data_IF_048505488247
#
_entry.id   IF_048505488247
#
_cell.length_a   1.000
_cell.length_b   1.000
_cell.length_c   1.000
_cell.angle_alpha   90.00
_cell.angle_beta   90.00
_cell.angle_gamma   90.00
#
_symmetry.space_group_name_H-M   'P 1'
#
loop_
_entity.id
_entity.type
_entity.pdbx_description
1 polymer ?
#
# COMPACT_ATOMS: atom_id res chain seq x y z
N UNK A 1 -0.58 -66.22 -25.22
CA UNK A 1 1.18 -64.64 -25.46
C UNK A 1 0.33 -63.58 -24.78
N UNK A 2 0.65 -63.04 -23.64
CA UNK A 2 0.11 -62.17 -22.70
C UNK A 2 1.23 -61.13 -22.89
N UNK A 3 0.69 -59.87 -23.93
CA UNK A 3 1.48 -58.12 -24.08
C UNK A 3 1.29 -57.58 -22.70
N UNK A 4 2.61 -57.39 -22.36
CA UNK A 4 3.17 -56.56 -21.76
C UNK A 4 2.46 -54.91 -21.47
N UNK A 5 2.02 -54.75 -20.33
CA UNK A 5 2.54 -52.75 -19.86
C UNK A 5 1.82 -52.18 -19.96
N UNK A 6 0.94 -51.27 -18.77
CA UNK A 6 0.93 -49.76 -18.78
C UNK A 6 0.69 -49.74 -17.00
N UNK A 7 1.32 -49.06 -16.32
CA UNK A 7 1.07 -49.09 -14.59
C UNK A 7 0.52 -47.21 -15.19
N UNK A 8 -0.35 -47.09 -15.21
CA UNK A 8 -1.21 -45.45 -15.50
C UNK A 8 -1.15 -45.25 -13.98
N UNK A 9 0.18 -44.60 -13.46
CA UNK A 9 0.19 -43.77 -12.63
C UNK A 9 -0.14 -42.59 -12.49
N UNK A 10 -1.42 -42.20 -12.03
CA UNK A 10 -2.43 -41.07 -12.15
C UNK A 10 -1.43 -40.15 -10.78
N UNK A 11 -0.38 -39.45 -11.39
CA UNK A 11 -0.16 -38.52 -10.78
C UNK A 11 -0.68 -37.24 -11.00
N UNK A 12 -1.86 -37.31 -10.32
CA UNK A 12 -2.75 -35.74 -9.76
C UNK A 12 -1.47 -34.97 -9.40
N UNK A 13 -1.69 -33.83 -10.44
CA UNK A 13 -0.43 -32.68 -10.20
C UNK A 13 -1.19 -31.84 -9.14
N UNK A 14 -0.28 -31.77 -7.98
CA UNK A 14 -0.47 -30.76 -6.76
C UNK A 14 -1.19 -29.52 -7.69
N UNK A 15 -2.10 -28.99 -7.35
CA UNK A 15 -2.56 -28.01 -7.63
C UNK A 15 -2.18 -26.83 -6.64
N UNK A 16 -0.44 -26.44 -6.70
CA UNK A 16 0.52 -26.11 -5.80
C UNK A 16 1.24 -24.97 -6.62
N UNK A 17 0.30 -24.12 -7.52
CA UNK A 17 0.93 -23.21 -8.20
C UNK A 17 0.10 -22.02 -8.53
N UNK A 18 -0.81 -21.26 -7.18
CA UNK A 18 -1.53 -19.62 -7.44
C UNK A 18 0.49 -18.79 -7.28
N UNK A 19 1.45 -19.32 -7.11
CA UNK A 19 2.21 -18.52 -7.01
C UNK A 19 2.12 -17.84 -8.31
N UNK A 20 1.53 -16.52 -8.83
CA UNK A 20 1.99 -15.56 -9.75
C UNK A 20 2.92 -14.66 -8.94
N UNK A 21 4.24 -15.63 -9.25
CA UNK A 21 5.69 -14.67 -9.40
C UNK A 21 5.66 -13.98 -10.50
N UNK A 22 5.67 -12.56 -10.60
CA UNK A 22 6.23 -11.43 -11.11
C UNK A 22 7.47 -11.70 -12.28
N UNK A 23 6.75 -12.12 -13.12
CA UNK A 23 7.81 -12.04 -14.32
C UNK A 23 8.05 -10.38 -14.72
N UNK A 24 8.96 -9.75 -14.37
CA UNK A 24 8.89 -7.87 -15.34
C UNK A 24 8.57 -6.96 -14.31
N UNK A 25 7.93 -7.20 -12.93
CA UNK A 25 8.10 -5.62 -12.00
C UNK A 25 6.96 -4.69 -12.09
N UNK A 26 6.23 -4.82 -12.46
CA UNK A 26 5.38 -3.86 -13.46
C UNK A 26 3.89 -5.04 -13.22
N UNK A 27 3.54 -4.71 -11.71
CA UNK A 27 1.92 -4.77 -11.89
C UNK A 27 1.24 -3.89 -12.55
N UNK A 28 0.32 -4.87 -13.62
CA UNK A 28 -0.93 -4.40 -14.59
C UNK A 28 -1.61 -3.39 -13.48
N UNK A 29 -1.47 -2.36 -13.71
CA UNK A 29 -2.30 -1.27 -13.25
C UNK A 29 -3.96 -1.82 -13.12
N UNK A 30 -4.61 -2.92 -12.06
CA UNK A 30 -5.97 -2.87 -12.22
C UNK A 30 -6.57 -1.93 -11.71
N UNK A 31 -8.02 -1.61 -11.56
CA UNK A 31 -8.48 -0.62 -11.11
C UNK A 31 -8.64 -0.94 -9.66
N UNK A 32 -8.45 -2.69 -8.95
CA UNK A 32 -8.40 -3.26 -8.00
C UNK A 32 -7.47 -2.18 -7.17
N UNK A 33 -5.69 -2.15 -7.79
CA UNK A 33 -4.63 -1.81 -7.64
C UNK A 33 -5.00 -0.27 -7.17
N UNK A 34 -5.58 0.41 -7.84
CA UNK A 34 -5.43 1.75 -7.73
C UNK A 34 -6.83 2.03 -6.28
N UNK A 35 -7.77 1.35 -6.10
CA UNK A 35 -8.70 1.31 -5.06
C UNK A 35 -8.31 1.08 -3.81
N UNK A 36 -6.77 -0.14 -3.95
CA UNK A 36 -5.90 -0.38 -2.92
C UNK A 36 -4.99 0.86 -2.74
N UNK A 37 -4.35 1.25 -3.14
CA UNK A 37 -3.82 2.78 -3.35
C UNK A 37 -4.54 3.56 -2.40
N UNK A 38 -5.67 4.28 -2.44
CA UNK A 38 -6.67 4.96 -2.25
C UNK A 38 -6.97 4.69 -0.41
N UNK A 39 -7.16 3.56 -0.58
CA UNK A 39 -7.46 3.09 0.65
C UNK A 39 -6.44 3.15 1.39
N UNK A 40 -5.33 2.65 1.15
CA UNK A 40 -4.02 2.92 1.90
C UNK A 40 -4.05 4.34 2.11
N UNK A 41 -3.88 5.08 1.16
CA UNK A 41 -3.85 6.90 1.18
C UNK A 41 -4.93 7.48 2.22
N UNK A 42 -5.84 6.97 2.52
CA UNK A 42 -6.73 7.20 3.54
C UNK A 42 -6.67 6.60 4.63
N UNK A 43 -5.57 5.77 5.12
CA UNK A 43 -5.48 5.01 6.36
C UNK A 43 -4.48 5.89 6.73
N UNK A 44 -3.85 6.89 6.37
CA UNK A 44 -2.19 7.62 6.49
C UNK A 44 -2.94 9.13 7.33
N UNK A 45 -4.57 9.74 7.03
CA UNK A 45 -4.76 10.66 6.68
C UNK A 45 -5.35 10.76 8.44
N UNK A 46 -5.04 11.46 9.42
CA UNK A 46 -6.00 11.42 10.78
C UNK A 46 -7.23 11.94 10.84
N UNK A 47 -8.41 10.70 10.91
CA UNK A 47 -9.69 10.94 10.87
C UNK A 47 -9.88 12.24 10.92
N UNK A 48 -11.02 13.41 10.15
CA UNK A 48 -12.02 13.83 10.94
C UNK A 48 -13.27 13.57 11.45
N UNK A 49 -13.61 14.32 12.83
CA UNK A 49 -14.65 13.83 13.29
C UNK A 49 -16.12 14.30 12.62
N UNK A 50 -16.02 15.13 11.63
CA UNK A 50 -17.05 15.17 11.08
C UNK A 50 -17.52 14.45 9.71
N UNK A 51 -16.59 13.72 8.49
CA UNK A 51 -16.52 12.78 8.17
C UNK A 51 -17.30 11.95 7.85
N UNK A 52 -18.93 11.73 7.81
CA UNK A 52 -19.51 10.66 7.17
C UNK A 52 -18.91 9.65 6.58
N UNK A 53 -18.45 8.69 6.60
CA UNK A 53 -17.83 7.34 5.87
C UNK A 53 -18.17 7.48 4.74
N UNK A 54 -19.19 8.12 4.11
CA UNK A 54 -18.91 8.20 2.03
C UNK A 54 -17.68 7.95 1.76
N UNK A 55 -17.78 7.17 0.49
CA UNK A 55 -16.76 7.24 -0.36
C UNK A 55 -16.08 8.35 -0.61
N UNK A 56 -15.25 9.00 -0.24
CA UNK A 56 -14.96 10.67 -0.51
C UNK A 56 -14.58 10.82 -1.60
N UNK A 57 -15.29 10.92 -2.79
CA UNK A 57 -14.95 11.59 -4.20
C UNK A 57 -13.14 11.62 -4.27
N UNK A 58 -12.45 10.99 -4.83
CA UNK A 58 -11.16 11.35 -4.75
C UNK A 58 -10.49 12.53 -4.87
N UNK A 59 -11.25 13.52 -5.02
CA UNK A 59 -10.52 14.97 -5.21
C UNK A 59 -10.74 15.83 -3.25
N UNK A 60 -11.37 15.19 -2.65
CA UNK A 60 -11.30 15.69 -1.60
C UNK A 60 -10.74 14.82 -0.86
N UNK A 61 -10.44 13.49 -1.06
CA UNK A 61 -8.72 12.97 -0.25
C UNK A 61 -7.69 13.07 -0.55
N UNK A 62 -7.66 13.76 -1.65
CA UNK A 62 -6.14 14.39 -2.49
C UNK A 62 -6.41 15.98 -1.82
N UNK A 63 -7.54 16.46 -1.53
CA UNK A 63 -7.02 17.91 -0.70
C UNK A 63 -6.90 17.54 0.85
N UNK A 64 -7.83 16.65 1.20
CA UNK A 64 -7.04 16.39 2.86
C UNK A 64 -6.00 16.10 2.96
N UNK A 65 -5.25 15.01 2.06
CA UNK A 65 -3.71 14.44 1.87
C UNK A 65 -2.85 16.17 1.91
N UNK A 66 -3.23 17.10 1.18
CA UNK A 66 -2.50 18.36 0.52
C UNK A 66 -2.08 19.28 2.15
N UNK A 67 -3.15 18.84 2.68
CA UNK A 67 -3.50 19.42 3.71
C UNK A 67 -2.75 19.15 5.32
N UNK A 68 -2.52 17.47 4.96
CA UNK A 68 -2.00 17.08 5.78
C UNK A 68 -0.61 16.79 5.69
N UNK A 69 -0.23 17.10 4.54
CA UNK A 69 1.67 17.37 4.38
C UNK A 69 1.65 18.60 4.51
N UNK A 70 0.96 19.72 4.82
CA UNK A 70 1.70 21.34 4.36
C UNK A 70 1.64 21.04 6.37
N UNK A 71 0.77 20.31 6.91
CA UNK A 71 0.55 20.55 8.21
C UNK A 71 1.74 19.63 9.21
N UNK A 72 2.32 18.42 8.44
CA UNK A 72 3.35 17.53 9.15
C UNK A 72 4.33 18.61 8.36
N UNK A 73 5.37 18.85 7.56
CA UNK A 73 5.91 20.19 6.91
C UNK A 73 6.08 20.84 8.05
N UNK A 74 5.08 21.66 8.50
CA UNK A 74 4.83 22.31 9.55
C UNK A 74 5.65 22.52 10.92
N UNK A 75 4.73 21.31 11.20
CA UNK A 75 5.44 20.11 12.32
C UNK A 75 6.69 20.10 12.91
N UNK A 76 7.51 19.48 11.83
CA UNK A 76 8.96 19.39 11.44
C UNK A 76 9.61 20.81 11.31
N UNK A 77 9.20 21.51 10.85
CA UNK A 77 9.94 22.87 10.95
C UNK A 77 9.98 23.62 12.39
N UNK A 78 8.69 23.51 12.80
CA UNK A 78 8.53 24.01 14.46
C UNK A 78 9.72 23.27 15.21
N UNK A 79 9.97 21.69 15.57
CA UNK A 79 10.57 20.64 16.02
C UNK A 79 12.08 21.10 15.55
N UNK A 80 12.21 21.25 14.48
CA UNK A 80 13.78 21.75 13.64
C UNK A 80 14.34 22.92 14.72
N UNK A 81 13.70 24.04 14.85
CA UNK A 81 14.22 25.24 15.36
C UNK A 81 14.04 25.00 16.60
N UNK A 82 13.25 24.00 17.55
CA UNK A 82 13.23 23.91 19.30
C UNK A 82 14.23 22.94 19.00
N UNK A 83 14.98 22.04 18.18
CA UNK A 83 16.19 21.17 18.70
C UNK A 83 17.43 22.42 18.31
N UNK A 84 17.18 22.92 17.44
CA UNK A 84 18.45 24.26 17.16
C UNK A 84 18.56 25.17 18.35
N UNK A 85 17.81 25.57 18.87
CA UNK A 85 17.60 26.25 20.22
C UNK A 85 18.06 25.33 21.61
N UNK A 86 17.64 24.43 21.61
CA UNK A 86 18.14 23.88 23.00
C UNK A 86 19.01 22.28 22.29
N UNK A 87 19.83 22.52 21.10
CA UNK A 87 20.71 22.04 21.66
C UNK A 87 22.08 22.76 20.93
N UNK A 88 22.36 23.92 21.64
CA UNK A 88 23.11 24.50 20.98
C UNK A 88 24.37 23.67 21.04
N UNK A 89 25.16 23.81 19.78
CA UNK A 89 26.38 22.72 20.13
C UNK A 89 27.10 22.54 21.07
N UNK A 90 27.11 21.79 22.19
CA UNK A 90 28.22 21.18 22.97
C UNK A 90 29.39 20.78 21.85
N UNK A 91 30.28 21.99 21.53
CA UNK A 91 32.10 22.15 21.42
C UNK A 91 32.76 21.60 22.54
#
# INVERSE_FOLDING_TARGET
MSRSGRRRRRRTLLKHSRRCHHINGRRKQSKAAVAERLQTLRTLIPPKPDVVKEAAASDRLFKETADYILLLQTQVEVLKRLVDIYSPSTE
#
